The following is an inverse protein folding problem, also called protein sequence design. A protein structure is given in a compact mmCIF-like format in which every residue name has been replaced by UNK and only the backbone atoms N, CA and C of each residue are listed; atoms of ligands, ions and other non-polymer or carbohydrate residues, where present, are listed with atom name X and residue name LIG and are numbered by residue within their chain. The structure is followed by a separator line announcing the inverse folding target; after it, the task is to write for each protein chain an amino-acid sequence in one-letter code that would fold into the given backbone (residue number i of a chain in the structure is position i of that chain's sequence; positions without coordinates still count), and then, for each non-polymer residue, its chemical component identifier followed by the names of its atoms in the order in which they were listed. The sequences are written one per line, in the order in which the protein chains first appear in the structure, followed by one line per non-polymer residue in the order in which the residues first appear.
data_IF_925674318045
#
_entry.id   IF_925674318045
#
_cell.length_a   1.000
_cell.length_b   1.000
_cell.length_c   1.000
_cell.angle_alpha   90.00
_cell.angle_beta   90.00
_cell.angle_gamma   90.00
#
_symmetry.space_group_name_H-M   'P 1'
#
loop_
_entity.id
_entity.type
_entity.pdbx_description
1 polymer ?
#
# COMPACT_ATOMS: atom_id res chain seq x y z
N UNK A 1 -0.78 -21.32 -4.01
CA UNK A 1 -0.51 -20.32 -4.63
C UNK A 1 -1.00 -19.00 -4.91
N UNK A 2 -0.38 -18.07 -4.69
CA UNK A 2 -0.70 -16.52 -4.57
C UNK A 2 -1.34 -16.19 -5.58
N UNK A 3 -2.46 -15.38 -5.37
CA UNK A 3 -3.10 -14.63 -6.21
C UNK A 3 -2.66 -13.12 -5.44
N UNK A 4 -3.15 -12.23 -7.04
CA UNK A 4 -3.12 -10.73 -6.72
C UNK A 4 -4.59 -10.21 -7.75
N UNK A 5 -5.20 -9.32 -6.66
CA UNK A 5 -6.19 -8.31 -7.35
C UNK A 5 -5.72 -6.66 -7.07
N UNK A 6 -6.37 -5.78 -7.52
CA UNK A 6 -5.84 -4.63 -7.68
C UNK A 6 -7.02 -3.44 -8.25
N UNK A 7 -7.36 -2.74 -7.45
CA UNK A 7 -7.88 -1.61 -8.00
C UNK A 7 -7.78 0.06 -7.79
N UNK A 8 -7.83 1.13 -8.67
CA UNK A 8 -7.62 2.05 -7.73
C UNK A 8 -8.15 3.37 -8.74
N UNK A 9 -9.06 4.02 -8.53
CA UNK A 9 -10.01 4.78 -9.30
C UNK A 9 -10.20 5.80 -8.90
N UNK A 10 -10.41 7.52 -9.34
CA UNK A 10 -10.39 8.29 -8.61
C UNK A 10 -11.37 9.08 -8.03
N UNK A 11 -11.59 9.71 -6.72
CA UNK A 11 -12.51 10.12 -6.13
C UNK A 11 -13.05 11.42 -5.94
N UNK A 12 -13.12 12.43 -5.30
CA UNK A 12 -13.19 13.60 -4.61
C UNK A 12 -12.40 14.51 -6.27
N UNK A 13 -11.73 14.26 -6.16
CA UNK A 13 -10.76 14.68 -7.53
C UNK A 13 -11.04 14.65 -8.91
N UNK A 14 -10.16 15.50 -10.15
CA UNK A 14 -10.20 15.54 -11.48
C UNK A 14 -9.64 14.23 -11.41
N UNK A 15 -8.71 14.08 -10.97
CA UNK A 15 -7.28 13.09 -11.14
C UNK A 15 -7.17 12.44 -10.09
N UNK A 16 -6.72 10.87 -10.44
CA UNK A 16 -6.16 10.28 -9.06
C UNK A 16 -4.98 10.29 -8.62
N UNK A 17 -4.65 11.05 -7.42
CA UNK A 17 -3.29 11.36 -7.02
C UNK A 17 -3.14 9.85 -6.22
N UNK A 18 -3.45 8.72 -6.26
CA UNK A 18 -2.89 7.77 -5.87
C UNK A 18 -2.18 7.19 -6.87
N UNK A 19 -1.22 6.40 -6.29
CA UNK A 19 -0.05 5.52 -7.26
C UNK A 19 -0.32 3.71 -6.43
N UNK A 20 -0.05 3.30 -7.56
CA UNK A 20 0.21 1.39 -7.07
C UNK A 20 1.38 0.79 -7.74
N UNK A 21 1.52 -0.20 -7.23
CA UNK A 21 3.46 -0.93 -8.12
C UNK A 21 2.86 -2.06 -7.12
N UNK A 22 2.29 -3.19 -8.48
CA UNK A 22 2.64 -4.73 -7.32
C UNK A 22 3.20 -5.72 -8.74
N UNK A 23 4.28 -6.35 -8.25
CA UNK A 23 4.86 -7.34 -9.55
C UNK A 23 5.83 -8.38 -8.15
N UNK A 24 5.82 -9.65 -9.35
CA UNK A 24 7.02 -10.56 -8.57
C UNK A 24 8.65 -9.83 -8.53
N UNK A 25 9.31 -10.43 -7.66
CA UNK A 25 10.94 -10.11 -7.65
C UNK A 25 11.56 -10.85 -9.12
N UNK A 26 12.32 -9.99 -9.76
CA UNK A 26 12.71 -10.78 -11.11
C UNK A 26 14.04 -11.92 -10.91
N UNK A 27 14.50 -12.04 -9.56
CA UNK A 27 14.69 -12.97 -9.13
C UNK A 27 14.57 -14.62 -8.59
N UNK A 28 13.55 -13.96 -7.76
CA UNK A 28 12.28 -14.82 -7.22
C UNK A 28 10.76 -14.66 -7.40
N UNK A 29 10.30 -15.31 -8.51
CA UNK A 29 8.45 -15.53 -8.87
C UNK A 29 7.58 -15.89 -7.56
N UNK A 30 8.14 -15.86 -6.27
CA UNK A 30 7.01 -16.52 -4.95
C UNK A 30 7.55 -15.20 -4.53
N UNK A 31 8.55 -14.00 -4.48
CA UNK A 31 8.20 -12.98 -3.76
C UNK A 31 8.04 -12.27 -4.48
N UNK A 32 6.87 -11.74 -4.09
CA UNK A 32 5.76 -10.06 -4.30
C UNK A 32 6.31 -8.89 -3.85
N UNK A 33 6.35 -7.99 -4.67
CA UNK A 33 6.70 -6.81 -4.38
C UNK A 33 5.23 -6.03 -4.44
N UNK A 34 4.56 -5.00 -3.56
CA UNK A 34 3.50 -4.03 -3.22
C UNK A 34 3.86 -2.63 -3.05
N UNK A 35 3.33 -1.61 -3.14
CA UNK A 35 3.97 -0.34 -3.20
C UNK A 35 1.97 0.39 -3.47
N UNK A 36 1.87 1.01 -2.55
CA UNK A 36 0.58 2.10 -2.69
C UNK A 36 1.37 3.07 -1.51
N UNK A 37 1.20 4.48 -2.77
CA UNK A 37 1.11 5.76 -2.05
C UNK A 37 0.16 6.90 -2.72
N UNK A 38 -0.07 7.85 -1.85
CA UNK A 38 -1.58 8.41 -1.53
C UNK A 38 -0.66 9.78 -1.88
N UNK A 39 -0.89 10.55 -2.81
CA UNK A 39 -0.36 11.44 -3.00
C UNK A 39 -1.23 12.61 -2.24
N UNK A 40 -0.45 13.81 -1.91
CA UNK A 40 -1.33 15.15 -0.96
C UNK A 40 -2.19 16.20 -1.84
N UNK A 41 -3.51 15.61 -1.75
CA UNK A 41 -4.78 16.26 -2.74
C UNK A 41 -4.73 17.80 -2.19
N UNK A 42 -5.27 18.75 -3.02
CA UNK A 42 -5.59 20.02 -2.76
C UNK A 42 -4.11 20.51 -2.87
N UNK A 43 -2.56 20.09 -3.69
CA UNK A 43 -1.73 21.17 -3.77
C UNK A 43 -1.22 20.56 -4.65
N UNK A 44 -0.36 21.10 -5.93
CA UNK A 44 0.04 21.27 -6.63
C UNK A 44 1.43 19.67 -6.34
N UNK A 45 0.92 18.38 -7.54
CA UNK A 45 2.47 17.49 -7.06
C UNK A 45 2.16 16.14 -6.52
N UNK A 46 0.99 16.07 -6.11
CA UNK A 46 0.57 14.90 -4.70
C UNK A 46 0.36 13.72 -6.11
N UNK A 47 -0.28 13.34 -7.10
CA UNK A 47 0.03 12.69 -8.29
C UNK A 47 1.71 12.19 -8.67
N UNK A 48 2.31 13.30 -9.28
CA UNK A 48 3.46 12.79 -9.60
C UNK A 48 4.41 12.28 -8.40
N UNK A 49 4.26 12.92 -7.24
CA UNK A 49 4.98 12.51 -5.67
C UNK A 49 4.30 11.00 -5.60
N UNK A 50 2.64 10.87 -5.61
CA UNK A 50 3.24 8.86 -5.71
C UNK A 50 3.33 8.05 -5.97
N UNK A 51 3.25 8.65 -8.03
CA UNK A 51 4.02 7.88 -8.89
C UNK A 51 6.06 8.25 -8.30
N UNK A 52 6.37 9.01 -8.50
CA UNK A 52 7.81 8.79 -8.12
C UNK A 52 7.98 7.65 -7.38
N UNK A 53 7.42 8.04 -5.89
CA UNK A 53 7.77 7.27 -4.80
C UNK A 53 7.54 5.90 -4.97
N UNK A 54 5.97 5.20 -5.55
CA UNK A 54 6.38 3.95 -5.93
C UNK A 54 7.17 3.41 -6.37
N UNK A 55 7.10 4.33 -7.94
CA UNK A 55 8.39 3.74 -9.04
C UNK A 55 10.01 3.52 -8.08
N UNK A 56 10.56 4.63 -7.50
CA UNK A 56 11.72 4.29 -6.85
C UNK A 56 11.78 3.72 -5.76
N UNK A 57 10.89 3.09 -4.74
CA UNK A 57 10.82 1.78 -4.08
C UNK A 57 10.53 0.66 -4.18
N UNK A 58 10.42 0.94 -5.82
CA UNK A 58 10.10 -0.71 -6.37
C UNK A 58 11.23 -0.77 -7.16
N UNK A 59 11.78 -0.05 -7.68
CA UNK A 59 13.29 -0.09 -8.21
C UNK A 59 14.36 -0.30 -6.93
N UNK A 60 14.32 0.07 -5.72
CA UNK A 60 14.99 0.24 -4.88
C UNK A 60 15.03 -1.83 -4.40
N UNK A 61 13.74 -1.92 -4.25
CA UNK A 61 13.61 -3.15 -3.98
C UNK A 61 13.64 -4.71 -4.84
N UNK A 62 13.85 -4.27 -6.07
CA UNK A 62 14.05 -4.80 -6.86
C UNK A 62 15.81 -4.85 -7.01
N UNK A 63 16.66 -4.11 -6.62
CA UNK A 63 18.04 -4.16 -6.52
C UNK A 63 18.54 -4.90 -5.03
N UNK A 64 17.46 -5.37 -4.64
CA UNK A 64 17.95 -5.99 -3.38
C UNK A 64 17.82 -7.40 -3.54
N UNK A 65 18.53 -8.34 -2.98
CA UNK A 65 18.17 -10.24 -2.99
C UNK A 65 17.11 -10.74 -2.07
N UNK A 66 16.04 -11.02 -2.72
CA UNK A 66 15.10 -11.71 -2.27
C UNK A 66 15.01 -11.72 -0.73
N UNK A 67 15.99 -12.62 -0.22
CA UNK A 67 16.12 -13.15 1.43
C UNK A 67 16.26 -11.93 2.04
N UNK A 68 16.91 -10.47 1.79
CA UNK A 68 17.16 -9.51 2.55
C UNK A 68 15.96 -8.66 2.78
N UNK A 69 15.22 -8.65 1.65
CA UNK A 69 13.56 -8.01 1.61
C UNK A 69 12.50 -8.93 2.60
N UNK A 70 13.30 -9.96 3.45
CA UNK A 70 12.46 -10.67 4.17
C UNK A 70 12.40 -10.37 5.68
N UNK A 71 13.49 -9.47 5.77
CA UNK A 71 13.89 -8.74 7.26
C UNK A 71 13.54 -7.56 6.93
N UNK A 72 13.29 -7.03 8.32
CA UNK A 72 12.67 -5.35 8.91
C UNK A 72 13.36 -4.37 8.29
N UNK A 73 15.23 -4.28 8.65
CA UNK A 73 15.69 -3.54 8.47
C UNK A 73 16.23 -2.90 7.19
N UNK A 74 15.56 -4.23 5.92
CA UNK A 74 15.98 -3.39 4.56
C UNK A 74 14.79 -2.59 4.07
N UNK A 75 13.91 -2.20 5.00
CA UNK A 75 12.75 -1.35 4.61
C UNK A 75 12.91 0.05 4.50
N UNK A 76 13.39 0.69 5.51
CA UNK A 76 13.51 2.01 5.89
C UNK A 76 14.33 2.52 4.86
N UNK A 77 15.61 2.04 4.70
CA UNK A 77 16.72 2.27 3.31
C UNK A 77 15.63 2.94 1.97
N UNK A 78 15.04 1.62 1.84
CA UNK A 78 14.22 1.51 0.41
C UNK A 78 13.17 2.88 0.70
N UNK A 79 12.34 3.08 1.38
CA UNK A 79 11.43 4.05 2.12
C UNK A 79 11.55 5.40 1.66
N UNK A 80 13.39 5.56 2.18
CA UNK A 80 14.40 6.81 2.13
C UNK A 80 14.76 7.21 1.20
N UNK A 81 14.75 6.27 0.26
CA UNK A 81 15.65 6.54 -1.64
C UNK A 81 14.33 6.99 -2.04
N UNK A 82 12.81 6.31 -1.37
CA UNK A 82 12.11 6.86 -2.77
C UNK A 82 11.73 8.36 -2.07
N UNK A 83 11.71 8.39 -0.51
CA UNK A 83 11.76 10.31 -0.15
C UNK A 83 12.27 11.33 -1.09
N UNK A 84 13.80 10.54 -0.69
CA UNK A 84 14.95 11.64 -1.81
C UNK A 84 14.47 11.72 -3.24
N UNK A 85 14.12 10.58 -3.74
CA UNK A 85 13.41 10.91 -4.93
C UNK A 85 12.45 11.45 -5.54
N UNK A 86 12.07 11.45 -4.83
CA UNK A 86 10.30 12.21 -4.80
C UNK A 86 11.35 14.01 -4.46
N UNK A 87 11.71 14.19 -3.35
CA UNK A 87 12.62 15.10 -3.18
C UNK A 87 13.21 16.24 -4.10
N UNK A 88 13.85 15.57 -4.76
CA UNK A 88 14.67 15.94 -5.98
C UNK A 88 13.91 16.19 -7.11
N UNK A 89 12.79 15.63 -7.33
CA UNK A 89 11.62 16.24 -8.23
C UNK A 89 10.77 17.51 -8.57
N UNK A 90 10.75 18.53 -9.03
CA UNK A 90 10.86 19.67 -9.04
C UNK A 90 9.20 19.68 -8.96
N UNK A 91 8.72 19.10 -9.75
CA UNK A 91 7.09 18.74 -10.32
C UNK A 91 6.70 17.94 -9.03
N UNK A 92 7.10 17.22 -8.16
CA UNK A 92 6.54 16.29 -6.83
C UNK A 92 6.07 16.89 -5.46
N UNK A 93 5.06 16.95 -5.31
CA UNK A 93 4.81 17.45 -4.11
C UNK A 93 5.01 16.43 -2.81
N UNK A 94 4.14 15.97 -2.55
CA UNK A 94 4.29 14.90 -0.69
C UNK A 94 3.19 14.20 -1.42
N UNK A 95 3.68 13.28 -0.27
CA UNK A 95 3.21 11.79 -0.45
C UNK A 95 2.82 10.61 0.85
N UNK A 96 2.26 9.92 0.74
CA UNK A 96 2.37 8.38 1.87
C UNK A 96 3.21 7.72 1.16
N UNK A 97 3.66 7.08 1.54
CA UNK A 97 4.37 5.07 0.76
C UNK A 97 3.71 4.56 2.18
N UNK A 98 3.47 3.18 1.77
CA UNK A 98 3.27 1.72 1.93
C UNK A 98 4.26 0.94 0.71
N UNK A 99 5.20 0.37 1.82
CA UNK A 99 6.14 -0.79 0.87
C UNK A 99 6.01 -1.94 1.73
N UNK A 100 5.72 -3.23 1.02
CA UNK A 100 5.79 -4.61 1.42
C UNK A 100 6.44 -5.11 0.03
N UNK A 101 6.92 -7.05 0.75
CA UNK A 101 7.05 -7.94 0.00
C UNK A 101 6.19 -8.87 0.63
N UNK A 102 5.38 -10.08 0.17
CA UNK A 102 5.21 -11.18 0.47
C UNK A 102 6.21 -12.33 -0.24
N UNK A 103 6.72 -12.98 0.41
CA UNK A 103 7.78 -13.67 -0.08
C UNK A 103 7.74 -14.99 1.01
N UNK A 104 7.67 -16.22 0.47
CA UNK A 104 7.85 -17.48 1.42
C UNK A 104 6.47 -17.45 1.91
N UNK A 105 6.65 -17.57 3.19
CA UNK A 105 5.54 -17.53 4.67
C UNK A 105 5.86 -15.83 5.30
N UNK A 106 6.29 -15.39 4.41
CA UNK A 106 6.71 -13.88 5.42
C UNK A 106 5.83 -12.51 4.71
N UNK A 107 5.02 -11.73 5.98
CA UNK A 107 4.89 -10.34 4.93
C UNK A 107 6.53 -9.19 5.84
N UNK A 108 6.82 -8.78 5.41
CA UNK A 108 7.96 -7.65 5.52
C UNK A 108 7.71 -6.05 4.83
N UNK A 109 7.88 -5.15 5.45
CA UNK A 109 7.76 -3.59 4.79
C UNK A 109 7.84 -2.78 5.53
N UNK A 110 8.09 -1.14 5.09
CA UNK A 110 7.64 -0.50 6.25
C UNK A 110 6.80 0.49 5.50
N UNK A 111 6.45 1.57 6.23
CA UNK A 111 5.45 2.74 5.66
C UNK A 111 5.54 4.06 6.63
N UNK A 112 5.20 4.99 5.98
CA UNK A 112 5.00 6.41 6.15
C UNK A 112 3.38 7.14 5.27
N UNK A 113 3.07 7.81 6.55
CA UNK A 113 1.88 8.73 6.02
C UNK A 113 0.79 7.72 6.80
N UNK A 114 -0.70 7.60 6.17
CA UNK A 114 -1.63 7.48 7.08
C UNK A 114 -2.50 6.49 5.78
N UNK A 115 -1.52 5.78 4.49
CA UNK A 115 -2.17 4.83 3.93
C UNK A 115 -1.78 3.59 4.50
N UNK A 116 -2.47 2.18 4.39
CA UNK A 116 -3.09 1.19 5.45
C UNK A 116 -2.15 0.04 4.52
N UNK A 117 -1.81 -1.08 5.80
CA UNK A 117 -1.75 -2.52 5.36
C UNK A 117 -2.63 -3.56 6.65
N UNK A 118 -3.18 -4.09 6.31
CA UNK A 118 -4.09 -5.07 7.15
C UNK A 118 -3.43 -6.38 6.49
N UNK A 119 -3.33 -7.39 7.34
CA UNK A 119 -3.30 -8.37 7.12
C UNK A 119 -4.33 -9.61 8.06
N UNK A 120 -4.72 -10.32 6.80
CA UNK A 120 -5.80 -11.40 8.06
C UNK A 120 -5.00 -12.65 7.87
N UNK A 121 -4.54 -13.34 8.47
CA UNK A 121 -3.83 -14.87 9.18
C UNK A 121 -4.55 -15.47 9.78
N UNK A 122 -4.62 -17.20 9.43
CA UNK A 122 -5.59 -17.58 10.61
C UNK A 122 -7.23 -17.42 11.08
N UNK A 123 -7.43 -16.10 10.08
CA UNK A 123 -8.68 -15.41 10.08
C UNK A 123 -8.53 -14.52 11.64
N UNK A 124 -7.63 -14.16 11.58
CA UNK A 124 -7.31 -12.96 12.66
C UNK A 124 -6.87 -11.93 11.55
N UNK A 125 -7.32 -10.73 11.97
CA UNK A 125 -6.98 -9.10 11.62
C UNK A 125 -5.45 -8.94 12.32
N UNK A 126 -4.24 -8.05 11.77
CA UNK A 126 -3.66 -7.79 11.80
C UNK A 126 -3.59 -6.85 11.37
N UNK A 127 -3.24 -5.47 12.20
CA UNK A 127 -3.26 -3.83 11.45
C UNK A 127 -1.72 -3.24 11.05
N UNK A 128 -0.68 -3.74 10.23
CA UNK A 128 0.52 -3.98 9.92
C UNK A 128 1.32 -2.58 10.32
N UNK A 129 0.59 -1.44 9.36
CA UNK A 129 1.21 0.14 9.62
C UNK A 129 0.67 0.81 11.38
N UNK A 130 -0.14 0.46 12.23
CA UNK A 130 -0.51 1.03 13.05
C UNK A 130 0.56 1.96 13.71
N UNK A 131 1.61 1.69 13.91
CA UNK A 131 2.70 2.14 14.60
C UNK A 131 3.01 3.49 13.39
N UNK A 132 2.56 3.88 12.39
CA UNK A 132 3.31 4.57 11.28
C UNK A 132 3.11 6.35 11.42
N UNK A 133 3.92 7.16 11.07
CA UNK A 133 3.71 8.50 11.40
C UNK A 133 3.26 8.90 10.24
N UNK A 134 2.01 10.14 10.21
CA UNK A 134 1.68 11.40 9.40
C UNK A 134 3.00 12.17 8.98
N UNK A 135 3.65 12.70 9.99
CA UNK A 135 4.50 13.77 9.56
C UNK A 135 5.97 13.25 9.65
N UNK A 136 7.09 13.91 9.31
CA UNK A 136 7.44 14.25 7.75
C UNK A 136 6.71 13.23 6.60
N UNK A 137 5.85 13.49 5.63
CA UNK A 137 5.43 13.21 4.37
C UNK A 137 6.43 12.87 3.46
N UNK A 138 6.20 11.94 2.54
CA UNK A 138 7.47 11.77 1.67
C UNK A 138 7.52 12.54 0.54
N UNK A 139 8.57 13.02 0.31
CA UNK A 139 8.99 14.66 -0.15
C UNK A 139 9.27 15.18 0.41
N UNK A 140 9.85 14.99 1.85
CA UNK A 140 10.22 15.93 2.97
C UNK A 140 11.70 15.99 2.70
N UNK A 141 12.59 14.84 2.30
CA UNK A 141 13.68 14.30 2.65
C UNK A 141 13.96 14.22 4.29
N UNK A 142 12.96 13.75 5.06
CA UNK A 142 12.80 13.47 7.18
C UNK A 142 11.55 12.63 7.00
N UNK A 143 11.42 11.92 5.98
CA UNK A 143 9.99 10.81 6.39
C UNK A 143 10.61 9.86 6.98
N UNK A 144 9.81 9.44 8.39
CA UNK A 144 10.09 8.29 9.24
C UNK A 144 9.36 6.98 8.28
N UNK A 145 10.04 6.05 8.03
CA UNK A 145 9.51 5.17 7.93
C UNK A 145 9.78 3.94 8.68
N UNK A 146 8.57 3.72 8.99
CA UNK A 146 8.33 2.28 10.11
C UNK A 146 8.54 1.68 9.76
N UNK A 147 9.29 -0.01 10.05
CA UNK A 147 8.90 -1.11 9.68
C UNK A 147 8.05 -1.43 9.89
N UNK A 148 7.79 -2.82 9.53
CA UNK A 148 6.53 -4.33 10.12
C UNK A 148 6.94 -5.52 9.29
N UNK A 149 6.79 -6.57 10.48
CA UNK A 149 6.81 -7.67 10.08
C UNK A 149 5.40 -8.96 10.42
N UNK A 150 5.21 -9.67 9.66
CA UNK A 150 4.52 -10.93 10.30
C UNK A 150 4.30 -12.49 9.50
N UNK A 151 4.67 -13.29 10.48
CA UNK A 151 4.40 -14.72 9.85
C UNK A 151 2.92 -14.70 9.21
N UNK A 152 3.07 -15.61 8.01
CA UNK A 152 1.86 -16.37 7.30
C UNK A 152 1.24 -17.35 7.41
N UNK A 153 0.14 -17.65 8.05
CA UNK A 153 -0.41 -18.57 8.07
C UNK A 153 -1.83 -18.89 6.94
N UNK A 154 -1.62 -20.14 6.26
CA UNK A 154 -2.74 -20.15 5.42
C UNK A 154 -3.81 -20.82 6.20
N UNK A 155 -5.12 -19.99 5.19
CA UNK A 155 -5.25 -19.40 4.29
C UNK A 155 -4.93 -17.63 5.07
N UNK A 156 -4.68 -16.81 4.33
CA UNK A 156 -4.14 -15.83 4.38
C UNK A 156 -4.41 -14.81 3.63
N UNK A 157 -4.47 -13.24 3.87
CA UNK A 157 -4.45 -12.06 3.10
C UNK A 157 -4.30 -10.90 3.16
N UNK A 158 -3.08 -9.77 2.85
CA UNK A 158 -2.69 -8.81 2.61
C UNK A 158 -3.36 -7.68 2.13
N UNK A 159 -3.72 -6.72 2.67
CA UNK A 159 -5.11 -5.70 1.66
C UNK A 159 -4.01 -4.47 1.95
N UNK A 160 -3.76 -3.64 0.63
CA UNK A 160 -2.71 -2.73 1.23
C UNK A 160 -3.37 -1.57 0.67
N UNK A 161 -3.81 0.02 1.13
CA UNK A 161 -4.85 0.45 0.56
C UNK A 161 -4.22 2.08 0.61
N UNK A 162 -4.83 3.04 -0.34
CA UNK A 162 -5.05 4.09 0.78
C UNK A 162 -6.27 4.65 1.41
N UNK A 163 -5.73 5.55 2.08
CA UNK A 163 -6.70 6.20 3.24
C UNK A 163 -8.38 6.27 2.51
N UNK A 164 -8.67 6.84 1.47
CA UNK A 164 -9.73 6.46 0.75
C UNK A 164 -10.45 5.52 0.65
N UNK A 165 -9.94 4.55 1.10
CA UNK A 165 -10.82 2.65 1.33
C UNK A 165 -10.83 3.17 2.90
N UNK A 166 -9.77 3.06 3.62
CA UNK A 166 -10.30 2.64 5.14
C UNK A 166 -11.30 3.61 5.92
N UNK A 167 -11.09 4.44 5.47
CA UNK A 167 -11.63 5.87 5.95
C UNK A 167 -13.53 5.88 5.91
N UNK A 168 -13.68 5.87 4.39
CA UNK A 168 -14.76 5.78 3.82
C UNK A 168 -15.98 4.09 4.07
N UNK A 169 -14.74 3.04 4.04
CA UNK A 169 -15.31 1.61 4.32
C UNK A 169 -15.59 1.75 5.95
N UNK A 170 -14.92 2.20 6.81
CA UNK A 170 -14.73 2.19 8.50
C UNK A 170 -13.90 0.94 8.14
N UNK A 171 -12.95 0.53 9.55
CA UNK A 171 -12.09 -0.38 9.99
C UNK A 171 -12.99 -1.89 10.06
N UNK A 172 -14.29 -1.23 11.17
CA UNK A 172 -14.99 -2.79 11.14
C UNK A 172 -15.06 -3.42 10.07
N UNK A 173 -15.86 -2.61 9.07
CA UNK A 173 -16.66 -3.00 7.93
C UNK A 173 -15.29 -3.60 7.13
N UNK A 174 -14.52 -3.04 6.96
CA UNK A 174 -13.18 -3.40 5.84
C UNK A 174 -12.51 -4.43 6.63
N UNK A 175 -12.64 -5.04 7.98
CA UNK A 175 -11.87 -6.15 8.50
C UNK A 175 -12.98 -6.83 8.19
N UNK A 176 -14.06 -7.21 8.47
CA UNK A 176 -15.59 -7.87 7.92
C UNK A 176 -15.38 -8.72 6.91
N UNK A 177 -15.35 -7.71 5.47
CA UNK A 177 -15.09 -7.99 4.40
C UNK A 177 -13.76 -9.04 4.03
N UNK A 178 -12.52 -8.31 4.63
CA UNK A 178 -11.12 -9.16 4.19
C UNK A 178 -11.47 -10.66 4.89
N UNK A 179 -12.41 -10.75 6.08
CA UNK A 179 -12.14 -12.20 7.02
C UNK A 179 -13.39 -13.01 5.83
N UNK A 180 -14.25 -12.80 5.51
CA UNK A 180 -15.07 -13.25 4.58
C UNK A 180 -15.06 -13.74 2.90
N UNK A 181 -14.76 -11.87 2.37
CA UNK A 181 -14.80 -12.70 1.23
C UNK A 181 -13.48 -12.91 0.78
N UNK A 182 -13.10 -13.54 -0.98
CA UNK A 182 -12.15 -13.79 -1.59
C UNK A 182 -11.70 -13.50 -3.01
N UNK A 183 -10.65 -13.27 -3.31
CA UNK A 183 -10.25 -13.20 -4.53
C UNK A 183 -10.94 -11.50 -4.97
N UNK A 184 -11.71 -11.90 -6.00
CA UNK A 184 -12.08 -10.09 -6.63
C UNK A 184 -13.49 -9.68 -5.63
N UNK A 185 -13.77 -10.42 -5.13
CA UNK A 185 -14.83 -10.11 -4.39
C UNK A 185 -14.62 -9.23 -2.99
N UNK A 186 -13.40 -9.03 -2.19
CA UNK A 186 -12.85 -8.48 -1.84
C UNK A 186 -12.92 -6.60 -1.92
N UNK A 187 -12.40 -6.76 -3.09
CA UNK A 187 -12.09 -5.47 -3.61
C UNK A 187 -13.46 -4.95 -4.18
N UNK A 188 -14.48 -5.50 -4.74
CA UNK A 188 -16.08 -5.55 -5.51
C UNK A 188 -16.97 -5.08 -3.86
N UNK A 189 -16.66 -5.67 -3.11
CA UNK A 189 -17.40 -5.16 -1.95
C UNK A 189 -16.89 -4.01 -0.88
N UNK A 190 -15.06 -3.49 -0.95
CA UNK A 190 -14.99 -2.60 -0.79
C UNK A 190 -15.33 -1.71 -1.35
N UNK A 191 -15.34 -1.40 -2.59
CA UNK A 191 -15.89 -0.51 -3.63
C UNK A 191 -16.98 0.23 -3.06
N UNK A 192 -18.14 -0.99 -3.31
CA UNK A 192 -19.44 -0.99 -2.93
C UNK A 192 -19.80 -0.25 -1.47
N UNK A 193 -18.98 -0.91 -0.54
CA UNK A 193 -19.18 0.04 0.82
C UNK A 193 -18.75 1.42 1.05
N UNK A 194 -17.63 1.71 -0.09
CA UNK A 194 -16.96 3.01 -0.02
C UNK A 194 -17.91 4.41 -0.73
N UNK A 195 -18.72 3.84 -1.84
CA UNK A 195 -19.33 4.61 -2.80
C UNK A 195 -20.32 5.17 -2.19
N UNK A 196 -20.84 6.62 -2.40
CA UNK A 196 -21.81 7.31 -2.18
C UNK A 196 -23.17 7.09 -2.75
N UNK A 197 -24.25 6.93 -1.83
CA UNK A 197 -25.41 6.42 -2.22
C UNK A 197 -25.92 7.03 -3.34
N UNK A 198 -26.04 8.31 -3.21
CA UNK A 198 -26.64 9.35 -4.55
C UNK A 198 -25.44 8.79 -6.17
N UNK A 199 -24.63 9.39 -5.90
CA UNK A 199 -23.62 9.40 -7.18
C UNK A 199 -22.84 8.08 -7.67
N UNK A 200 -22.89 7.13 -6.49
CA UNK A 200 -22.07 5.92 -7.09
C UNK A 200 -20.62 6.08 -6.91
N UNK A 201 -20.22 7.52 -6.55
CA UNK A 201 -18.69 8.08 -6.80
C UNK A 201 -18.33 7.99 -5.35
N UNK A 202 -16.92 7.69 -5.49
CA UNK A 202 -15.75 7.98 -4.62
C UNK A 202 -15.62 9.26 -3.56
N UNK A 203 -15.30 9.08 -2.73
CA UNK A 203 -15.51 10.61 -2.35
C UNK A 203 -13.99 11.12 -2.09
N UNK A 204 -13.05 10.01 -1.96
CA UNK A 204 -12.14 10.27 -2.20
C UNK A 204 -11.45 9.35 -3.42
N UNK A 205 -9.82 9.68 -3.51
CA UNK A 205 -8.78 8.55 -4.57
C UNK A 205 -9.26 7.40 -3.70
N UNK A 206 -9.03 6.11 -4.25
CA UNK A 206 -9.79 4.99 -3.88
C UNK A 206 -8.53 3.66 -4.35
N UNK A 207 -7.78 3.54 -3.64
CA UNK A 207 -6.58 2.11 -4.06
C UNK A 207 -6.76 1.42 -3.44
N UNK A 208 -6.86 0.09 -3.57
CA UNK A 208 -6.31 -0.92 -3.09
C UNK A 208 -5.63 -2.00 -3.85
N UNK A 209 -4.77 -3.01 -3.25
CA UNK A 209 -4.19 -4.02 -3.64
C UNK A 209 -4.28 -5.32 -2.46
N UNK A 210 -5.03 -6.61 -3.45
CA UNK A 210 -5.43 -7.77 -2.29
C UNK A 210 -4.58 -8.61 -2.66
N UNK A 211 -3.33 -9.18 -2.19
CA UNK A 211 -2.73 -10.13 -2.24
C UNK A 211 -3.43 -11.49 -1.38
N UNK A 212 -3.11 -12.45 -1.82
CA UNK A 212 -3.90 -13.91 -1.16
C UNK A 212 -2.88 -15.04 -1.39
N UNK A 213 -3.37 -15.97 -0.27
CA UNK A 213 -2.55 -17.33 -0.37
C UNK A 213 -3.30 -18.34 0.35
N UNK A 214 -3.85 -19.37 -0.69
CA UNK A 214 -4.65 -20.16 -0.11
C UNK A 214 -3.58 -21.84 -0.38
#
# INVERSE_FOLDING_TARGET
MLAVHSFSEPGGHRHNEDALRVQAHLLDPDCWLCFVADGQGGQAGGGPAAQVACQSALDAALACQPEALTHPSAWPPILRQADAAVAADAAAGFTTLVGLCVCRNVVVGASTGDSAALLISDGKPHHMTVAQHKNPPVGSGGAAAVPFAAALTEPWRVLVMSDGVWKYVGWERLIEVACRANGPAVIAELQQAARLPGSGRFQDDFTVVALEGA
#
